data_IF_227173106136
#
_entry.id   IF_227173106136
#
_cell.length_a   1.000
_cell.length_b   1.000
_cell.length_c   1.000
_cell.angle_alpha   90.00
_cell.angle_beta   90.00
_cell.angle_gamma   90.00
#
_symmetry.space_group_name_H-M   'P 1'
#
loop_
_entity.id
_entity.type
_entity.pdbx_description
1 polymer ?
#
# COMPACT_ATOMS: atom_id res chain seq x y z
N UNK A 1 -3.65 -43.25 -10.81
CA UNK A 1 -3.58 -43.51 -9.23
C UNK A 1 -3.45 -42.13 -8.70
N UNK A 2 -4.17 -41.08 -8.66
CA UNK A 2 -4.22 -39.99 -7.87
C UNK A 2 -6.13 -39.32 -7.60
N UNK A 3 -7.15 -39.88 -8.39
CA UNK A 3 -8.17 -39.92 -7.48
C UNK A 3 -8.74 -39.96 -5.90
N UNK A 4 -7.69 -41.21 -5.84
CA UNK A 4 -8.10 -41.56 -4.01
C UNK A 4 -8.01 -40.66 -2.81
N UNK A 5 -6.89 -40.16 -3.03
CA UNK A 5 -6.67 -38.88 -2.37
C UNK A 5 -7.43 -37.35 -2.17
N UNK A 6 -7.92 -37.25 -4.01
CA UNK A 6 -8.92 -36.45 -3.83
C UNK A 6 -10.40 -36.35 -3.13
N UNK A 7 -11.23 -37.89 -3.31
CA UNK A 7 -12.27 -38.19 -2.74
C UNK A 7 -12.19 -37.97 -0.84
N UNK A 8 -11.07 -38.37 -0.57
CA UNK A 8 -10.43 -38.53 0.39
C UNK A 8 -10.64 -37.25 1.74
N UNK A 9 -10.00 -35.90 0.75
CA UNK A 9 -10.26 -35.27 1.30
C UNK A 9 -11.32 -34.42 0.98
N UNK A 10 -11.61 -34.20 -0.26
CA UNK A 10 -13.52 -34.04 -0.28
C UNK A 10 -14.51 -34.64 0.65
N UNK A 11 -14.55 -35.62 1.24
CA UNK A 11 -15.54 -35.99 2.39
C UNK A 11 -14.99 -35.73 4.28
N UNK A 12 -13.47 -35.60 3.82
CA UNK A 12 -12.80 -34.96 5.06
C UNK A 12 -13.70 -33.44 5.20
N UNK A 13 -13.52 -32.54 3.89
CA UNK A 13 -13.69 -30.86 4.12
C UNK A 13 -15.34 -31.22 4.27
N UNK A 14 -16.21 -31.89 3.72
CA UNK A 14 -17.62 -31.97 3.86
C UNK A 14 -18.25 -32.25 5.31
N UNK A 15 -17.86 -33.49 5.66
CA UNK A 15 -18.10 -33.65 7.17
C UNK A 15 -17.35 -32.51 8.06
N UNK A 16 -16.43 -31.87 7.78
CA UNK A 16 -16.07 -30.82 8.91
C UNK A 16 -16.19 -29.18 8.33
N UNK A 17 -17.16 -29.48 7.78
CA UNK A 17 -17.12 -28.13 7.21
C UNK A 17 -17.67 -26.81 7.92
N UNK A 18 -17.76 -26.67 9.11
CA UNK A 18 -18.17 -25.55 9.27
C UNK A 18 -16.54 -25.70 10.55
N UNK A 19 -15.82 -26.54 10.44
CA UNK A 19 -13.63 -25.80 10.96
C UNK A 19 -13.49 -25.74 10.10
N UNK A 20 -13.50 -26.37 8.91
CA UNK A 20 -13.35 -25.31 7.28
C UNK A 20 -13.22 -24.01 7.22
N UNK A 21 -14.59 -23.69 7.76
CA UNK A 21 -15.35 -22.23 7.13
C UNK A 21 -14.67 -21.82 8.21
N UNK A 22 -15.03 -22.12 9.55
CA UNK A 22 -14.15 -21.36 10.42
C UNK A 22 -12.77 -21.36 10.61
N UNK A 23 -11.76 -22.34 10.17
CA UNK A 23 -10.18 -22.07 9.99
C UNK A 23 -10.02 -21.03 9.16
N UNK A 24 -10.42 -20.71 7.77
CA UNK A 24 -10.61 -20.01 6.52
C UNK A 24 -10.90 -18.52 7.39
N UNK A 25 -12.33 -18.40 7.96
CA UNK A 25 -12.67 -17.12 8.60
C UNK A 25 -11.51 -16.05 9.27
N UNK A 26 -10.76 -17.40 10.17
CA UNK A 26 -9.50 -16.86 11.48
C UNK A 26 -8.42 -16.69 10.57
N UNK A 27 -8.42 -17.45 9.51
CA UNK A 27 -6.65 -16.51 8.60
C UNK A 27 -7.13 -15.71 8.18
N UNK A 28 -8.59 -15.67 7.19
CA UNK A 28 -9.17 -13.99 6.39
C UNK A 28 -8.98 -13.15 8.06
N UNK A 29 -9.48 -13.21 9.14
CA UNK A 29 -9.55 -12.29 9.71
C UNK A 29 -7.68 -11.67 10.57
N UNK A 30 -7.27 -12.80 10.79
CA UNK A 30 -5.73 -12.79 11.26
C UNK A 30 -4.96 -12.39 9.92
N UNK A 31 -5.47 -12.18 9.10
CA UNK A 31 -4.37 -11.74 7.92
C UNK A 31 -4.96 -10.47 7.36
N UNK A 32 -6.50 -10.28 7.55
CA UNK A 32 -6.99 -8.58 7.35
C UNK A 32 -6.09 -7.71 8.55
N UNK A 33 -6.00 -8.43 9.85
CA UNK A 33 -5.46 -7.24 10.91
C UNK A 33 -3.60 -7.26 10.81
N UNK A 34 -3.54 -8.21 10.25
CA UNK A 34 -1.90 -8.00 9.79
C UNK A 34 -1.52 -7.21 9.22
N UNK A 35 -2.80 -7.08 8.03
CA UNK A 35 -2.38 -6.26 6.66
C UNK A 35 -2.91 -5.23 6.97
N UNK A 36 -3.79 -5.09 7.78
CA UNK A 36 -3.91 -3.37 8.46
C UNK A 36 -2.52 -2.48 9.14
N UNK A 37 -1.51 -3.29 10.14
CA UNK A 37 -0.89 -3.25 10.57
C UNK A 37 0.51 -3.04 9.72
N UNK A 38 0.36 -3.97 8.57
CA UNK A 38 1.20 -3.70 8.01
C UNK A 38 0.83 -2.11 6.88
N UNK A 39 0.19 -1.46 6.68
CA UNK A 39 0.04 -0.27 5.51
C UNK A 39 0.95 0.66 5.84
N UNK A 40 1.86 1.04 7.24
CA UNK A 40 2.37 1.68 6.95
C UNK A 40 3.73 1.79 6.68
N UNK A 41 3.87 0.63 6.56
CA UNK A 41 4.80 0.15 5.49
C UNK A 41 5.17 -0.25 3.47
N UNK A 42 3.59 0.52 3.29
CA UNK A 42 3.55 0.22 1.78
C UNK A 42 4.69 1.97 1.48
N UNK A 43 5.47 1.52 0.37
CA UNK A 43 5.99 2.34 -0.03
C UNK A 43 5.64 2.84 -0.72
N UNK A 44 5.32 4.04 -1.76
CA UNK A 44 4.91 5.34 -2.65
C UNK A 44 5.67 5.75 -3.41
N UNK A 45 7.09 5.10 -3.41
CA UNK A 45 7.52 5.16 -4.25
C UNK A 45 7.58 4.70 -5.36
N UNK A 46 6.77 4.86 -6.72
CA UNK A 46 6.75 4.54 -8.38
C UNK A 46 7.78 4.29 -8.81
N UNK A 47 9.52 4.16 -8.49
CA UNK A 47 10.59 4.36 -8.89
C UNK A 47 10.84 3.03 -9.14
N UNK A 48 11.13 2.66 -10.53
CA UNK A 48 11.81 1.91 -11.16
C UNK A 48 12.98 1.38 -9.99
N UNK A 49 12.95 0.36 -8.93
CA UNK A 49 14.20 0.23 -8.29
C UNK A 49 15.16 -0.42 -9.11
N UNK A 50 16.63 0.45 -9.10
CA UNK A 50 17.79 0.52 -10.19
C UNK A 50 18.07 0.86 -11.31
N UNK A 51 17.19 1.71 -11.83
CA UNK A 51 17.41 2.55 -13.40
C UNK A 51 18.17 3.62 -13.09
N UNK A 52 18.59 3.77 -13.98
CA UNK A 52 19.98 5.43 -14.12
C UNK A 52 19.10 6.61 -13.08
N UNK A 53 17.99 6.76 -13.24
CA UNK A 53 16.98 8.32 -12.48
C UNK A 53 16.91 7.83 -10.59
N UNK A 54 17.18 6.29 -10.26
CA UNK A 54 16.87 6.47 -9.00
C UNK A 54 18.36 6.22 -8.46
N UNK A 55 19.28 5.85 -9.35
CA UNK A 55 21.04 6.36 -8.75
C UNK A 55 21.07 7.70 -8.63
N UNK A 56 20.84 8.65 -9.63
CA UNK A 56 20.50 10.34 -9.51
C UNK A 56 19.99 10.80 -8.30
N UNK A 57 19.24 10.42 -8.34
CA UNK A 57 17.83 10.74 -6.98
C UNK A 57 18.65 10.52 -5.74
N UNK A 58 19.69 9.16 -5.57
CA UNK A 58 20.09 8.28 -4.47
C UNK A 58 21.25 9.88 -4.45
N UNK A 59 21.96 9.89 -5.50
CA UNK A 59 23.55 10.67 -5.33
C UNK A 59 23.31 11.83 -4.96
N UNK A 60 22.03 13.02 -5.74
CA UNK A 60 21.35 14.29 -5.30
C UNK A 60 21.02 14.68 -3.83
N UNK A 61 20.25 13.40 -2.77
CA UNK A 61 20.19 13.20 -1.40
C UNK A 61 21.28 12.77 -0.65
N UNK A 62 22.26 12.12 -1.41
CA UNK A 62 23.61 11.98 -0.34
C UNK A 62 24.16 13.15 -0.18
N UNK A 63 24.03 14.20 -1.15
CA UNK A 63 25.14 15.37 -1.11
C UNK A 63 24.57 16.69 -0.77
N UNK A 64 23.08 16.87 -0.80
CA UNK A 64 22.59 17.61 -0.56
C UNK A 64 21.67 17.94 0.51
N UNK A 65 21.26 16.86 0.55
CA UNK A 65 20.09 16.23 1.92
C UNK A 65 18.67 16.75 1.46
N UNK A 66 18.36 17.28 0.51
CA UNK A 66 17.43 17.82 -0.31
C UNK A 66 16.37 16.87 -0.41
N UNK A 67 15.13 18.18 -0.71
CA UNK A 67 13.81 16.31 -0.39
C UNK A 67 13.13 16.27 -2.05
N UNK A 68 13.92 15.56 -2.58
CA UNK A 68 13.83 14.75 -3.79
C UNK A 68 13.37 13.64 -3.80
N UNK A 69 13.14 13.06 -2.60
CA UNK A 69 12.73 11.79 -2.02
C UNK A 69 10.72 12.06 -1.87
N UNK A 70 10.33 13.42 -1.79
CA UNK A 70 9.08 13.39 -1.04
C UNK A 70 8.72 15.03 -2.35
N UNK A 71 7.70 14.92 -2.90
CA UNK A 71 7.13 15.77 -3.71
C UNK A 71 6.74 17.26 -2.69
N UNK A 72 7.07 18.03 -2.54
CA UNK A 72 6.80 19.47 -1.49
C UNK A 72 5.19 19.97 -1.75
N UNK A 73 4.69 20.03 -0.73
CA UNK A 73 2.93 20.21 -0.40
C UNK A 73 2.99 21.85 -1.02
N UNK A 74 2.36 22.40 -1.97
CA UNK A 74 2.34 23.63 -2.65
C UNK A 74 1.05 24.03 -2.66
N UNK A 75 0.27 25.01 -1.51
CA UNK A 75 -0.60 25.59 -1.00
C UNK A 75 -0.79 26.40 -2.12
N UNK A 76 -2.18 26.21 -3.26
CA UNK A 76 -2.46 27.52 -4.19
C UNK A 76 -3.72 27.92 -3.74
N UNK A 77 -3.85 29.21 -3.44
CA UNK A 77 -4.70 30.31 -3.26
C UNK A 77 -5.32 30.75 -4.33
N UNK A 78 -6.38 30.96 -4.68
CA UNK A 78 -7.42 31.02 -5.65
C UNK A 78 -7.96 32.68 -5.45
N UNK A 79 -8.04 33.99 -5.92
CA UNK A 79 -8.78 35.01 -5.38
C UNK A 79 -9.95 34.96 -6.11
N UNK A 80 -10.73 35.76 -5.68
CA UNK A 80 -12.28 35.71 -6.40
C UNK A 80 -11.91 37.24 -7.47
N UNK A 81 -12.39 37.31 -9.09
CA UNK A 81 -12.34 38.21 -9.67
C UNK A 81 -12.42 39.76 -8.88
N UNK A 82 -11.92 40.92 -9.12
CA UNK A 82 -12.02 41.73 -8.43
C UNK A 82 -11.56 42.22 -6.94
N UNK A 83 -11.06 41.88 -6.43
CA UNK A 83 -10.67 42.11 -5.29
C UNK A 83 -9.38 41.82 -5.33
N UNK A 84 -8.48 42.62 -4.87
CA UNK A 84 -6.84 43.35 -4.75
C UNK A 84 -6.83 43.19 -3.26
N UNK A 85 -5.28 42.16 -2.94
CA UNK A 85 -4.95 41.62 -1.71
C UNK A 85 -4.27 43.14 -0.79
N UNK A 86 -4.01 43.61 -1.71
CA UNK A 86 -3.32 45.13 -1.08
C UNK A 86 -4.54 46.33 -1.24
N UNK A 87 -5.86 46.20 -1.38
CA UNK A 87 -6.95 46.65 -1.00
C UNK A 87 -7.12 46.72 0.39
N UNK A 88 -7.18 47.76 1.36
CA UNK A 88 -7.28 48.23 2.79
C UNK A 88 -9.20 48.26 3.01
N UNK A 89 -9.25 47.08 3.48
CA UNK A 89 -10.72 47.06 4.28
C UNK A 89 -11.55 48.37 4.14
#
# INVERSE_FOLDING_TARGET
MSTDLGVRTRERALRHRTAVGVTWLLVLLLGGAVAVLGLGRLDQSFTASGGPGHRANQAVQERYGNGAAVAPLVAVASWPAGADVRAPG
#
